data_IF_748247717375
#
_entry.id   IF_748247717375
#
_cell.length_a   1.000
_cell.length_b   1.000
_cell.length_c   1.000
_cell.angle_alpha   90.00
_cell.angle_beta   90.00
_cell.angle_gamma   90.00
#
_symmetry.space_group_name_H-M   'P 1'
#
loop_
_entity.id
_entity.type
_entity.pdbx_description
1 polymer ?
#
# COMPACT_ATOMS: atom_id res chain seq x y z
N UNK A 1 -3.03 -8.14 6.86
CA UNK A 1 -2.20 -6.72 7.61
C UNK A 1 -0.84 -7.17 7.75
N UNK A 2 0.15 -6.91 6.82
CA UNK A 2 1.52 -7.48 6.89
C UNK A 2 2.76 -6.09 7.10
N UNK A 3 3.44 -6.22 7.75
CA UNK A 3 4.50 -5.39 8.08
C UNK A 3 5.93 -5.96 7.18
N UNK A 4 6.81 -4.81 6.96
CA UNK A 4 7.94 -4.77 6.20
C UNK A 4 8.91 -4.64 7.02
N UNK A 5 10.13 -5.02 6.93
CA UNK A 5 11.41 -4.20 7.41
C UNK A 5 11.99 -3.07 6.76
N UNK A 6 11.32 -2.78 5.78
CA UNK A 6 12.18 -1.48 4.80
C UNK A 6 10.76 -1.19 4.32
N UNK A 7 10.69 0.12 3.82
CA UNK A 7 9.64 0.98 3.42
C UNK A 7 9.50 0.49 1.65
N UNK A 8 10.58 0.42 1.25
CA UNK A 8 10.97 -0.30 -0.23
C UNK A 8 9.41 -1.59 -0.54
N UNK A 9 10.45 -2.65 0.65
CA UNK A 9 9.17 -3.80 0.35
C UNK A 9 8.13 -3.70 0.83
N UNK A 10 7.58 -2.80 1.74
CA UNK A 10 6.00 -2.52 2.08
C UNK A 10 5.52 -1.47 0.85
N UNK A 11 6.06 -0.98 -0.11
CA UNK A 11 5.47 -0.27 -1.05
C UNK A 11 4.87 -1.09 -1.75
N UNK A 12 6.26 -2.14 -2.85
CA UNK A 12 6.08 -2.83 -3.82
C UNK A 12 5.32 -4.11 -3.15
N UNK A 13 5.16 -4.47 -1.95
CA UNK A 13 3.72 -5.48 -1.60
C UNK A 13 2.71 -4.46 -1.97
N UNK A 14 2.65 -3.22 -1.17
CA UNK A 14 1.20 -2.66 -1.40
C UNK A 14 0.73 -2.51 -2.42
N UNK A 15 1.97 -1.79 -3.64
CA UNK A 15 1.34 -2.55 -5.06
C UNK A 15 0.69 -3.50 -5.88
N UNK A 16 1.34 -4.32 -4.97
CA UNK A 16 0.74 -5.74 -5.77
C UNK A 16 -0.11 -6.42 -5.38
N UNK A 17 -0.62 -6.28 -4.12
CA UNK A 17 -2.02 -6.35 -3.30
C UNK A 17 -3.15 -5.10 -4.26
N UNK A 18 -3.02 -4.11 -4.46
CA UNK A 18 -3.89 -3.17 -5.23
C UNK A 18 -4.08 -3.34 -6.12
N UNK A 19 -3.07 -3.96 -7.10
CA UNK A 19 -3.58 -4.54 -9.15
C UNK A 19 -4.24 -5.83 -8.68
N UNK A 20 -3.89 -6.19 -7.52
CA UNK A 20 -4.52 -7.78 -7.20
C UNK A 20 -6.00 -7.57 -7.32
N UNK A 21 -6.43 -6.57 -6.42
CA UNK A 21 -8.01 -5.98 -6.10
C UNK A 21 -8.66 -4.97 -6.91
N UNK A 22 -7.82 -4.72 -7.82
CA UNK A 22 -8.36 -3.67 -9.10
C UNK A 22 -8.05 -4.53 -10.34
N UNK A 23 -8.48 -6.09 -10.85
CA UNK A 23 -8.00 -6.71 -12.35
C UNK A 23 -8.69 -5.97 -13.34
N UNK A 24 -7.78 -5.71 -14.12
CA UNK A 24 -8.38 -4.78 -15.20
C UNK A 24 -7.27 -3.25 -15.19
N UNK A 25 -6.95 -3.00 -14.31
CA UNK A 25 -5.87 -1.32 -13.95
C UNK A 25 -4.78 -1.73 -14.51
N UNK A 26 -4.36 -1.26 -15.70
CA UNK A 26 -2.43 -1.71 -15.34
C UNK A 26 -2.01 -1.21 -14.42
N UNK A 27 -0.59 -1.57 -14.33
CA UNK A 27 0.04 -0.77 -13.30
C UNK A 27 0.12 0.82 -13.54
N UNK A 28 0.46 0.78 -15.01
CA UNK A 28 0.90 2.65 -15.19
C UNK A 28 -0.31 3.11 -15.48
N UNK A 29 -1.37 2.69 -15.74
CA UNK A 29 -3.00 3.35 -15.55
C UNK A 29 -3.29 3.67 -14.79
N UNK A 30 -2.57 3.18 -13.20
CA UNK A 30 -3.16 2.66 -11.97
C UNK A 30 -3.30 4.02 -11.69
N UNK A 31 -4.51 4.83 -11.12
CA UNK A 31 -4.97 5.76 -10.49
C UNK A 31 -4.82 6.26 -9.26
N UNK A 32 -3.99 5.70 -8.27
CA UNK A 32 -4.22 5.68 -6.94
C UNK A 32 -4.48 7.19 -6.21
N UNK A 33 -5.64 7.33 -5.54
CA UNK A 33 -6.49 8.57 -5.20
C UNK A 33 -5.91 8.51 -3.71
N UNK A 34 -5.61 7.82 -2.88
CA UNK A 34 -5.27 7.98 -1.59
C UNK A 34 -3.94 6.81 -1.29
N UNK A 35 -2.86 7.15 -1.02
CA UNK A 35 -1.63 6.51 0.20
C UNK A 35 -1.57 6.91 1.37
N UNK A 36 -1.24 5.40 1.90
CA UNK A 36 -0.96 5.78 3.32
C UNK A 36 -0.08 4.86 3.88
N UNK A 37 1.28 5.94 4.59
CA UNK A 37 2.30 4.68 4.98
C UNK A 37 2.60 5.35 6.45
N UNK A 38 2.73 4.16 7.11
CA UNK A 38 2.60 4.16 8.84
C UNK A 38 4.17 3.84 8.81
N UNK A 39 4.86 4.13 10.16
CA UNK A 39 6.12 3.83 10.32
C UNK A 39 6.11 3.24 11.86
N UNK A 40 6.62 1.92 12.59
CA UNK A 40 6.34 1.49 13.71
C UNK A 40 7.92 1.71 13.96
N UNK A 41 8.40 1.88 15.39
CA UNK A 41 9.58 1.53 15.80
C UNK A 41 9.06 0.69 17.33
N UNK A 42 9.54 -0.24 16.73
CA UNK A 42 9.35 -1.63 17.90
C UNK A 42 10.38 -1.21 19.26
N UNK A 43 9.83 -2.45 20.75
CA UNK A 43 10.55 -1.98 21.38
C UNK A 43 11.95 -2.29 21.33
N UNK A 44 12.31 -3.25 21.18
CA UNK A 44 14.12 -3.30 20.18
C UNK A 44 14.61 -2.31 19.39
N UNK A 45 14.08 -1.34 19.30
CA UNK A 45 14.23 -0.45 18.04
C UNK A 45 13.70 -0.68 16.90
N UNK A 46 13.49 -1.80 16.20
CA UNK A 46 13.41 -2.38 15.24
C UNK A 46 12.41 -1.39 14.39
N UNK A 47 12.25 -1.21 13.30
CA UNK A 47 11.56 0.08 12.49
C UNK A 47 10.76 -1.40 10.71
N UNK A 48 9.51 -1.35 11.18
CA UNK A 48 8.42 -2.09 10.60
C UNK A 48 7.49 -0.78 9.98
N UNK A 49 7.14 -0.89 8.49
CA UNK A 49 7.05 -0.14 7.63
C UNK A 49 4.90 -1.10 7.41
N UNK A 50 4.57 -0.02 7.28
CA UNK A 50 2.76 -0.40 7.07
C UNK A 50 2.19 0.75 5.48
N UNK A 51 2.22 -0.39 4.21
CA UNK A 51 1.46 0.91 2.98
C UNK A 51 0.75 0.04 2.70
N UNK A 52 -0.41 1.10 1.81
CA UNK A 52 -1.31 0.61 1.72
C UNK A 52 -1.92 2.02 0.41
N UNK A 53 -2.84 1.03 -0.60
CA UNK A 53 -2.80 2.19 -2.21
C UNK A 53 -4.77 2.21 -1.54
N UNK A 54 -5.10 2.63 -2.16
CA UNK A 54 -6.57 3.17 -2.14
C UNK A 54 -6.86 3.55 -3.52
N UNK A 55 -7.49 2.94 -4.49
CA UNK A 55 -8.68 3.69 -5.60
C UNK A 55 -9.54 4.35 -5.21
N UNK A 56 -9.77 5.60 -5.77
CA UNK A 56 -11.01 6.06 -5.32
C UNK A 56 -12.49 5.50 -6.35
N UNK A 57 -12.79 4.05 -5.77
CA UNK A 57 -14.27 4.37 -5.82
C UNK A 57 -15.46 5.65 -5.65
N UNK A 58 -15.54 5.82 -7.59
CA UNK A 58 -16.37 7.01 -7.46
C UNK A 58 -17.58 6.43 -7.34
N UNK A 59 -17.97 5.49 -6.27
CA UNK A 59 -19.25 5.39 -5.63
C UNK A 59 -20.16 6.36 -5.26
N UNK A 60 -21.37 6.81 -5.83
CA UNK A 60 -22.32 8.12 -5.25
C UNK A 60 -22.53 7.12 -3.76
N UNK A 61 -22.77 8.66 -3.23
CA UNK A 61 -24.17 9.25 -2.72
C UNK A 61 -23.66 10.27 -2.13
#
# INVERSE_FOLDING_TARGET
MTMYATLEEAIDAAREEFLADNPGIDAEDANVQQFNAQKYVLQDGDIMWQVEFFAGRRGRR
#
